data_IF_915716276806
#
_entry.id   IF_915716276806
#
_cell.length_a   1.000
_cell.length_b   1.000
_cell.length_c   1.000
_cell.angle_alpha   90.00
_cell.angle_beta   90.00
_cell.angle_gamma   90.00
#
_symmetry.space_group_name_H-M   'P 1'
#
loop_
_entity.id
_entity.type
_entity.pdbx_description
1 polymer ?
#
# COMPACT_ATOMS: atom_id res chain seq x y z
N UNK A 1 12.99 -17.58 22.08
CA UNK A 1 12.84 -16.83 21.56
C UNK A 1 12.78 -16.30 21.08
N UNK A 2 12.53 -16.30 19.54
CA UNK A 2 13.19 -16.03 18.06
C UNK A 2 12.31 -14.79 17.58
N UNK A 3 12.27 -14.08 17.89
CA UNK A 3 11.02 -12.92 17.20
C UNK A 3 11.93 -12.59 15.73
N UNK A 4 11.23 -13.33 14.51
CA UNK A 4 11.61 -13.35 13.49
C UNK A 4 10.71 -11.42 13.13
N UNK A 5 11.49 -10.35 13.28
CA UNK A 5 11.59 -9.25 12.47
C UNK A 5 10.78 -9.53 11.00
N UNK A 6 9.71 -8.71 10.44
CA UNK A 6 9.05 -8.76 9.64
C UNK A 6 9.78 -7.77 8.87
N UNK A 7 10.77 -7.81 8.33
CA UNK A 7 11.07 -6.86 7.26
C UNK A 7 9.77 -5.88 6.38
N UNK A 8 9.84 -4.81 6.63
CA UNK A 8 8.84 -3.52 5.98
C UNK A 8 9.59 -3.72 4.62
N UNK A 9 9.56 -3.97 3.72
CA UNK A 9 9.69 -4.65 2.17
C UNK A 9 9.15 -3.54 1.54
N UNK A 10 10.02 -2.19 1.32
CA UNK A 10 9.70 -0.68 0.80
C UNK A 10 8.75 -0.80 -0.36
N UNK A 11 8.38 -0.48 -0.91
CA UNK A 11 8.13 -0.60 -2.36
C UNK A 11 8.31 -0.42 -3.41
N UNK A 12 8.88 -1.29 -4.39
CA UNK A 12 9.73 -1.13 -5.20
C UNK A 12 10.03 -0.01 -5.67
N UNK A 13 10.64 0.90 -5.67
CA UNK A 13 11.23 2.03 -5.80
C UNK A 13 10.83 3.04 -7.47
N UNK A 14 10.27 3.61 -7.88
CA UNK A 14 10.08 4.55 -8.89
C UNK A 14 11.50 4.42 -10.16
N UNK A 15 11.29 3.04 -10.48
CA UNK A 15 12.06 2.67 -11.89
C UNK A 15 11.05 3.19 -13.15
N UNK A 16 10.15 3.22 -13.26
CA UNK A 16 8.75 3.76 -14.33
C UNK A 16 8.79 4.90 -14.73
N UNK A 17 9.32 5.78 -13.20
CA UNK A 17 8.72 7.47 -13.95
C UNK A 17 9.94 7.89 -14.25
N UNK A 18 11.00 7.30 -14.54
CA UNK A 18 12.41 8.14 -15.35
C UNK A 18 12.05 7.47 -16.85
N UNK A 19 11.71 6.59 -16.99
CA UNK A 19 11.13 6.04 -18.53
C UNK A 19 10.17 6.75 -19.15
N UNK A 20 9.02 7.10 -18.53
CA UNK A 20 7.93 7.95 -18.63
C UNK A 20 8.39 9.24 -18.84
N UNK A 21 9.03 9.96 -18.29
CA UNK A 21 9.33 11.24 -18.09
C UNK A 21 10.36 11.61 -19.65
N UNK A 22 11.06 10.73 -19.69
CA UNK A 22 12.09 10.44 -21.35
C UNK A 22 11.30 10.21 -22.45
N UNK A 23 9.83 9.39 -22.29
CA UNK A 23 9.05 9.76 -23.76
C UNK A 23 8.31 10.53 -23.45
N UNK A 24 7.82 11.76 -22.31
CA UNK A 24 7.58 13.06 -22.73
C UNK A 24 7.81 13.31 -23.17
N UNK A 25 9.33 13.52 -22.75
CA UNK A 25 10.22 14.93 -23.47
C UNK A 25 10.49 14.30 -25.02
N UNK A 26 10.50 13.45 -24.93
CA UNK A 26 10.56 12.97 -26.62
C UNK A 26 9.67 13.65 -27.47
N UNK A 27 8.60 13.56 -26.83
CA UNK A 27 6.63 13.72 -27.86
C UNK A 27 6.90 15.38 -27.55
N UNK A 28 7.43 16.00 -26.54
CA UNK A 28 7.00 17.82 -26.37
C UNK A 28 8.71 18.08 -27.89
N UNK A 29 9.98 17.69 -27.60
CA UNK A 29 10.67 18.11 -28.30
C UNK A 29 10.61 17.71 -29.73
N UNK A 30 9.85 16.35 -30.12
CA UNK A 30 9.39 16.78 -31.44
C UNK A 30 8.52 16.63 -32.16
N UNK A 31 7.13 17.48 -31.43
CA UNK A 31 5.91 18.33 -31.96
C UNK A 31 6.63 19.68 -31.79
N UNK A 32 7.43 20.12 -30.99
CA UNK A 32 8.15 21.59 -31.04
C UNK A 32 8.55 22.23 -32.28
N UNK A 33 9.92 20.69 -32.82
CA UNK A 33 10.81 20.43 -33.52
C UNK A 33 10.41 20.71 -35.15
N UNK A 34 9.02 19.62 -35.25
CA UNK A 34 8.17 19.08 -36.26
C UNK A 34 7.79 20.95 -36.67
N UNK A 35 6.78 21.59 -35.62
CA UNK A 35 6.39 23.15 -36.19
C UNK A 35 7.38 23.88 -36.33
N UNK A 36 8.54 24.02 -35.70
CA UNK A 36 9.41 24.76 -36.05
C UNK A 36 10.44 24.59 -37.44
N UNK A 37 10.61 23.66 -37.44
CA UNK A 37 11.00 23.21 -39.10
C UNK A 37 9.78 23.57 -40.16
N UNK A 38 8.92 22.98 -39.85
CA UNK A 38 7.80 23.21 -40.83
C UNK A 38 7.72 24.99 -41.30
N UNK A 39 7.32 25.46 -40.02
CA UNK A 39 6.67 26.95 -40.34
C UNK A 39 7.97 27.74 -40.42
N UNK A 40 9.15 27.45 -40.23
CA UNK A 40 10.04 28.02 -40.88
C UNK A 40 10.87 27.64 -42.31
N UNK A 41 10.44 26.51 -42.54
CA UNK A 41 11.06 25.99 -43.98
C UNK A 41 12.65 25.69 -43.87
N UNK A 42 12.83 25.41 -42.71
CA UNK A 42 14.72 25.67 -42.61
C UNK A 42 15.28 24.25 -42.32
N UNK A 43 16.34 23.95 -42.34
CA UNK A 43 16.87 22.45 -41.50
C UNK A 43 17.70 23.54 -40.11
N UNK A 44 17.04 24.45 -40.09
CA UNK A 44 17.83 25.17 -38.99
C UNK A 44 17.39 25.50 -37.91
N UNK A 45 17.48 25.19 -36.66
CA UNK A 45 16.30 25.58 -35.11
C UNK A 45 17.40 26.56 -34.05
N UNK A 46 17.11 27.45 -33.83
CA UNK A 46 17.74 27.81 -32.89
C UNK A 46 17.30 27.38 -31.58
N UNK A 47 18.26 27.03 -30.62
CA UNK A 47 18.19 26.20 -28.93
C UNK A 47 17.49 26.93 -28.35
N UNK A 48 18.00 28.48 -27.98
CA UNK A 48 17.20 29.30 -27.23
C UNK A 48 15.38 29.04 -27.74
N UNK A 49 15.05 29.25 -28.49
CA UNK A 49 13.81 29.15 -28.86
C UNK A 49 13.10 28.11 -28.81
N UNK A 50 13.72 26.65 -29.31
CA UNK A 50 13.13 25.27 -29.26
C UNK A 50 13.16 25.31 -27.46
N UNK A 51 13.88 26.00 -26.61
CA UNK A 51 14.00 25.63 -25.33
C UNK A 51 12.44 26.15 -24.95
N UNK A 52 12.48 27.44 -24.74
CA UNK A 52 11.21 28.42 -24.55
C UNK A 52 10.36 27.49 -25.38
N UNK A 53 9.68 27.15 -26.35
CA UNK A 53 8.72 26.79 -26.85
C UNK A 53 8.79 25.04 -26.27
N UNK A 54 9.21 24.36 -25.75
CA UNK A 54 9.47 23.44 -25.08
C UNK A 54 8.80 23.37 -24.19
N UNK A 55 8.91 24.27 -23.11
CA UNK A 55 8.88 24.58 -21.66
C UNK A 55 7.65 25.30 -21.64
N UNK A 56 7.29 26.07 -22.68
CA UNK A 56 5.78 26.48 -22.19
C UNK A 56 4.92 26.16 -22.87
N UNK A 57 5.23 24.64 -23.51
CA UNK A 57 4.19 23.99 -24.43
C UNK A 57 3.18 23.55 -23.39
N UNK A 58 1.73 23.76 -24.02
CA UNK A 58 0.23 23.66 -23.06
C UNK A 58 0.50 22.13 -22.00
N UNK A 59 1.05 21.14 -22.45
CA UNK A 59 0.97 20.19 -22.28
C UNK A 59 2.30 20.41 -20.69
N UNK A 60 3.41 20.97 -20.74
CA UNK A 60 3.60 21.15 -19.15
C UNK A 60 3.32 21.79 -18.20
N UNK A 61 2.09 22.69 -18.54
CA UNK A 61 1.39 22.95 -17.71
C UNK A 61 0.20 21.99 -16.78
N UNK A 62 0.21 20.97 -17.52
CA UNK A 62 -0.60 19.97 -16.65
C UNK A 62 0.49 18.96 -15.80
N UNK A 63 1.32 19.02 -16.16
CA UNK A 63 2.05 18.35 -14.94
C UNK A 63 3.39 18.87 -14.25
N UNK A 64 3.00 20.35 -13.82
CA UNK A 64 3.14 21.37 -13.13
C UNK A 64 3.80 20.69 -11.61
N UNK A 65 3.14 19.69 -11.40
CA UNK A 65 3.89 19.25 -9.98
C UNK A 65 5.11 18.23 -10.57
N UNK A 66 5.44 17.71 -11.43
CA UNK A 66 6.52 16.82 -11.44
C UNK A 66 6.98 17.38 -12.95
N UNK A 67 6.93 18.93 -13.57
CA UNK A 67 7.95 19.02 -14.42
C UNK A 67 8.94 19.51 -14.23
N UNK A 68 10.10 19.38 -14.62
CA UNK A 68 11.20 19.83 -14.74
C UNK A 68 11.55 20.92 -15.99
N UNK A 69 11.69 22.07 -15.50
CA UNK A 69 12.20 22.64 -16.55
C UNK A 69 13.45 22.27 -17.68
N UNK A 70 12.79 21.89 -19.00
CA UNK A 70 14.46 21.04 -20.09
C UNK A 70 15.41 22.16 -19.89
N UNK A 71 16.56 22.10 -19.65
CA UNK A 71 17.58 22.58 -20.07
C UNK A 71 18.67 21.92 -21.42
N UNK A 72 18.91 23.00 -22.13
CA UNK A 72 19.39 23.00 -23.48
C UNK A 72 20.13 21.73 -23.72
N UNK A 73 21.02 21.22 -23.23
CA UNK A 73 21.67 20.03 -22.65
C UNK A 73 20.86 18.78 -22.56
N UNK A 74 19.53 18.75 -22.06
CA UNK A 74 18.52 17.55 -21.72
C UNK A 74 18.06 17.18 -23.02
N UNK A 75 17.48 18.46 -23.93
CA UNK A 75 16.44 18.58 -25.13
C UNK A 75 18.26 18.18 -26.33
N UNK A 76 19.42 18.62 -26.12
CA UNK A 76 20.09 18.22 -27.33
C UNK A 76 20.88 16.58 -27.13
N UNK A 77 20.84 15.92 -25.47
CA UNK A 77 20.60 14.53 -25.09
C UNK A 77 19.53 13.80 -25.78
N UNK A 78 18.40 14.16 -25.48
CA UNK A 78 17.36 13.83 -26.60
C UNK A 78 17.29 13.61 -28.02
N UNK A 79 17.65 14.75 -28.95
CA UNK A 79 17.74 15.33 -29.87
C UNK A 79 19.25 14.28 -30.42
N UNK A 80 20.14 13.73 -30.30
CA UNK A 80 21.08 12.88 -30.60
C UNK A 80 20.96 11.38 -30.42
N UNK A 81 19.62 11.27 -29.60
CA UNK A 81 19.18 9.96 -29.39
C UNK A 81 18.19 9.26 -30.17
N UNK A 82 17.06 10.59 -30.63
CA UNK A 82 16.23 10.49 -32.08
C UNK A 82 16.82 10.38 -32.98
N UNK A 83 17.80 11.54 -33.41
CA UNK A 83 18.44 11.18 -35.08
C UNK A 83 19.74 11.43 -35.22
N UNK A 84 20.05 10.44 -34.52
CA UNK A 84 21.91 10.07 -34.58
C UNK A 84 22.75 10.37 -35.28
N UNK A 85 23.69 11.00 -36.18
CA UNK A 85 24.58 11.58 -36.64
C UNK A 85 24.08 12.80 -38.05
N UNK A 86 22.67 12.77 -37.56
CA UNK A 86 21.76 13.46 -38.69
C UNK A 86 22.01 15.26 -38.43
N UNK A 87 22.73 15.51 -36.92
CA UNK A 87 22.64 16.99 -36.51
C UNK A 87 24.10 17.48 -36.22
N UNK A 88 24.48 18.69 -36.20
CA UNK A 88 25.42 19.60 -36.32
C UNK A 88 25.25 20.34 -35.15
N UNK A 89 25.74 21.12 -34.30
CA UNK A 89 25.85 22.64 -33.32
C UNK A 89 26.55 23.68 -34.38
N UNK A 90 25.91 24.96 -34.64
CA UNK A 90 26.82 26.17 -34.95
C UNK A 90 26.14 27.46 -34.53
N UNK A 91 26.83 28.25 -34.43
CA UNK A 91 26.16 29.56 -33.91
C UNK A 91 24.94 29.53 -32.88
N UNK A 92 24.80 28.42 -31.95
CA UNK A 92 23.86 28.60 -30.95
C UNK A 92 22.12 28.09 -31.42
N UNK A 93 22.78 27.42 -32.77
CA UNK A 93 21.47 27.01 -33.38
C UNK A 93 22.14 25.13 -33.69
N UNK A 94 21.23 24.29 -34.00
CA UNK A 94 21.07 23.22 -34.34
C UNK A 94 20.92 22.66 -35.82
N UNK A 95 21.43 21.95 -36.50
CA UNK A 95 21.09 22.20 -37.92
C UNK A 95 21.00 20.65 -38.37
N UNK A 96 20.07 20.44 -39.06
CA UNK A 96 19.61 18.90 -39.64
C UNK A 96 19.71 18.73 -40.92
N UNK A 97 20.95 17.43 -40.94
CA UNK A 97 20.99 17.15 -42.40
C UNK A 97 20.45 15.72 -43.38
N UNK A 98 19.52 16.07 -44.19
CA UNK A 98 18.98 14.82 -44.93
C UNK A 98 18.41 14.42 -43.96
N UNK A 99 17.38 15.29 -42.80
CA UNK A 99 15.74 15.00 -42.58
C UNK A 99 14.93 15.31 -43.06
N UNK A 100 14.43 14.52 -43.45
CA UNK A 100 12.61 14.90 -43.78
C UNK A 100 12.15 15.18 -42.61
N UNK A 101 11.12 16.48 -42.85
CA UNK A 101 9.65 16.43 -42.44
C UNK A 101 9.25 15.14 -41.87
N UNK A 102 8.77 14.42 -42.82
CA UNK A 102 7.83 13.23 -42.61
C UNK A 102 8.78 11.74 -41.53
N UNK A 103 10.08 11.57 -41.61
CA UNK A 103 10.73 11.32 -40.98
C UNK A 103 10.55 11.59 -39.48
N UNK A 104 10.43 12.85 -38.93
CA UNK A 104 9.74 13.65 -37.60
C UNK A 104 9.10 13.31 -37.38
N UNK A 105 7.46 13.47 -38.30
CA UNK A 105 6.14 12.68 -37.81
C UNK A 105 5.76 11.79 -37.71
N UNK A 106 6.89 10.61 -38.53
CA UNK A 106 6.31 9.08 -38.40
C UNK A 106 7.42 9.04 -36.89
N UNK A 107 8.73 9.61 -36.65
CA UNK A 107 9.38 9.32 -35.44
C UNK A 107 8.27 9.82 -34.19
N UNK A 108 7.70 10.76 -34.14
CA UNK A 108 6.78 11.22 -32.92
C UNK A 108 5.55 10.24 -32.99
N UNK A 109 4.97 9.33 -34.02
CA UNK A 109 4.00 8.60 -33.91
C UNK A 109 4.41 7.41 -32.97
N UNK A 110 5.67 6.82 -34.14
CA UNK A 110 6.25 6.08 -33.01
C UNK A 110 6.20 5.54 -31.32
N UNK A 111 7.20 6.82 -31.07
CA UNK A 111 7.10 7.56 -29.49
C UNK A 111 5.84 7.80 -28.62
N UNK A 112 4.68 8.18 -29.47
CA UNK A 112 3.32 8.09 -29.20
C UNK A 112 2.59 6.93 -28.92
N UNK A 113 2.88 6.28 -29.55
CA UNK A 113 2.65 4.70 -29.75
C UNK A 113 3.19 3.72 -28.45
N UNK A 114 4.62 3.66 -28.54
CA UNK A 114 5.66 3.25 -27.07
C UNK A 114 4.91 4.11 -25.84
N UNK A 115 4.39 5.25 -25.63
CA UNK A 115 4.01 5.83 -24.65
C UNK A 115 2.57 5.13 -23.92
N UNK A 116 1.71 4.79 -25.30
CA UNK A 116 0.16 4.36 -25.07
C UNK A 116 0.54 2.28 -24.64
N UNK A 117 1.12 1.93 -25.28
CA UNK A 117 1.82 0.59 -24.80
C UNK A 117 2.28 0.92 -23.32
N UNK A 118 3.57 1.53 -22.84
CA UNK A 118 3.39 1.69 -21.56
C UNK A 118 2.75 2.06 -20.46
N UNK A 119 1.88 3.04 -20.96
CA UNK A 119 0.85 3.57 -20.28
C UNK A 119 0.04 2.28 -19.91
N UNK A 120 -1.02 1.42 -21.06
CA UNK A 120 -1.68 0.69 -20.52
C UNK A 120 -1.16 -0.61 -20.11
N UNK A 121 0.41 -1.15 -19.94
CA UNK A 121 0.88 -2.00 -19.18
C UNK A 121 1.10 -1.88 -17.41
N UNK A 122 1.38 -0.23 -17.47
CA UNK A 122 1.28 0.48 -16.55
C UNK A 122 0.11 -0.18 -15.43
N UNK A 123 -1.07 0.69 -16.49
CA UNK A 123 -2.59 0.68 -16.05
C UNK A 123 -2.96 -0.81 -15.25
N UNK A 124 -2.56 -1.96 -16.36
CA UNK A 124 -2.98 -3.50 -16.03
C UNK A 124 -1.90 -3.87 -14.64
N UNK A 125 -1.07 -3.32 -14.30
CA UNK A 125 -0.16 -3.67 -13.41
C UNK A 125 -0.87 -3.01 -12.10
N UNK A 126 -1.29 -1.82 -12.20
CA UNK A 126 -1.66 -1.37 -10.52
C UNK A 126 -3.01 -1.69 -10.69
N UNK A 127 -4.29 -2.27 -11.76
CA UNK A 127 -5.51 -3.24 -11.62
C UNK A 127 -5.34 -4.28 -10.62
N UNK A 128 -4.65 -5.19 -11.33
CA UNK A 128 -3.55 -6.53 -10.41
C UNK A 128 -3.72 -5.85 -8.75
N UNK A 129 -2.57 -4.70 -8.23
CA UNK A 129 -2.17 -4.80 -7.48
C UNK A 129 -3.35 -3.89 -6.20
N UNK A 130 -3.88 -3.61 -7.38
CA UNK A 130 -5.10 -2.84 -6.70
C UNK A 130 -6.31 -4.32 -6.02
N UNK A 131 -6.81 -4.96 -7.13
CA UNK A 131 -7.15 -6.53 -6.68
C UNK A 131 -6.46 -7.41 -5.83
N UNK A 132 -4.75 -7.53 -5.38
CA UNK A 132 -4.73 -8.00 -4.50
C UNK A 132 -4.85 -7.89 -3.36
N UNK A 133 -4.84 -6.51 -2.98
CA UNK A 133 -4.83 -6.21 -1.99
C UNK A 133 -6.29 -5.59 -1.17
N UNK A 134 -7.43 -5.37 -2.20
CA UNK A 134 -8.69 -5.61 -2.03
C UNK A 134 -9.13 -7.10 -1.38
N UNK A 135 -8.68 -8.03 -2.22
CA UNK A 135 -8.56 -9.67 -1.83
C UNK A 135 -8.40 -9.63 -0.45
N UNK A 136 -6.83 -9.52 0.23
CA UNK A 136 -6.42 -9.41 1.15
C UNK A 136 -7.30 -8.91 2.34
N UNK A 137 -7.91 -7.48 2.61
CA UNK A 137 -8.73 -6.45 2.92
C UNK A 137 -10.01 -7.60 3.45
N UNK A 138 -10.27 -7.78 2.25
CA UNK A 138 -11.71 -8.69 2.04
C UNK A 138 -11.16 -10.08 3.25
N UNK A 139 -10.30 -10.61 3.07
CA UNK A 139 -10.17 -11.44 3.57
C UNK A 139 -9.59 -11.62 5.42
N UNK A 140 -9.12 -10.20 5.98
CA UNK A 140 -9.04 -10.05 7.29
C UNK A 140 -9.84 -9.42 7.15
N UNK A 141 -11.32 -8.92 7.27
CA UNK A 141 -12.67 -8.56 7.21
C UNK A 141 -13.16 -10.07 7.56
N UNK A 142 -13.06 -10.45 6.57
CA UNK A 142 -13.97 -12.28 7.38
C UNK A 142 -13.25 -12.56 8.07
N UNK A 143 -12.09 -13.35 8.43
CA UNK A 143 -11.09 -13.25 9.60
C UNK A 143 -11.91 -12.77 10.71
N UNK A 144 -11.41 -11.23 10.80
CA UNK A 144 -12.50 -10.48 12.28
C UNK A 144 -13.93 -11.25 12.49
N UNK A 145 -14.47 -10.94 11.46
CA UNK A 145 -16.03 -10.97 11.47
C UNK A 145 -16.24 -12.89 12.34
N UNK A 146 -15.58 -14.04 11.75
CA UNK A 146 -15.21 -15.06 12.03
C UNK A 146 -14.56 -15.36 13.27
N UNK A 147 -13.87 -14.66 13.96
CA UNK A 147 -13.41 -14.95 15.54
C UNK A 147 -13.75 -13.98 16.02
N UNK A 148 -14.78 -12.97 15.89
CA UNK A 148 -15.83 -12.20 16.69
C UNK A 148 -17.20 -12.92 16.81
N UNK A 149 -17.60 -13.70 15.79
CA UNK A 149 -18.42 -14.68 16.46
C UNK A 149 -17.82 -16.18 17.12
N UNK A 150 -17.35 -16.23 17.00
CA UNK A 150 -16.24 -17.10 17.90
C UNK A 150 -16.02 -17.10 19.48
N UNK A 151 -15.20 -15.61 19.71
CA UNK A 151 -15.67 -14.95 20.64
C UNK A 151 -16.97 -15.14 21.83
N UNK A 152 -18.02 -14.35 20.71
CA UNK A 152 -19.44 -14.18 21.46
C UNK A 152 -20.02 -15.22 21.92
N UNK A 153 -19.99 -16.60 20.79
CA UNK A 153 -20.22 -18.13 21.33
C UNK A 153 -19.47 -19.04 22.28
N UNK A 154 -18.49 -18.52 22.41
CA UNK A 154 -18.03 -18.80 23.80
C UNK A 154 -17.93 -18.01 24.83
N UNK A 155 -17.98 -16.90 24.74
CA UNK A 155 -18.47 -16.18 26.14
C UNK A 155 -20.30 -16.16 26.34
N UNK A 156 -20.90 -16.46 25.07
CA UNK A 156 -22.59 -16.67 26.01
C UNK A 156 -22.45 -18.39 26.51
N UNK A 157 -21.48 -19.08 26.19
CA UNK A 157 -21.39 -20.57 26.18
C UNK A 157 -21.18 -20.24 28.19
N UNK A 158 -19.62 -19.52 28.54
CA UNK A 158 -19.44 -19.41 29.55
C UNK A 158 -20.51 -18.38 29.96
N UNK A 159 -21.00 -17.50 30.22
CA UNK A 159 -22.47 -17.16 30.80
C UNK A 159 -23.08 -18.08 31.12
N UNK A 160 -23.27 -19.05 30.96
CA UNK A 160 -24.52 -19.91 31.26
C UNK A 160 -23.86 -20.63 32.31
N UNK A 161 -22.92 -21.36 32.03
CA UNK A 161 -22.23 -21.31 33.77
C UNK A 161 -22.36 -20.91 34.68
N UNK A 162 -22.87 -21.48 36.04
CA UNK A 162 -22.39 -21.12 37.50
C UNK A 162 -21.21 -20.71 38.25
N UNK A 163 -20.22 -20.74 37.64
CA UNK A 163 -19.27 -20.44 38.17
C UNK A 163 -18.49 -19.01 37.77
N UNK A 164 -18.27 -19.34 36.30
CA UNK A 164 -17.84 -18.88 35.24
C UNK A 164 -19.03 -17.20 35.33
N UNK A 165 -19.91 -17.52 35.01
CA UNK A 165 -20.84 -16.06 34.86
C UNK A 165 -20.61 -14.91 36.26
N UNK A 166 -20.37 -15.17 37.61
CA UNK A 166 -20.10 -14.47 39.20
C UNK A 166 -18.59 -13.64 38.52
N UNK A 167 -17.88 -14.32 37.56
CA UNK A 167 -16.62 -13.75 36.85
C UNK A 167 -16.93 -12.26 36.18
N UNK A 168 -17.80 -12.25 35.79
CA UNK A 168 -18.05 -11.21 35.02
C UNK A 168 -18.53 -9.69 36.06
N UNK A 169 -18.83 -9.95 36.94
CA UNK A 169 -19.37 -8.98 37.73
C UNK A 169 -18.38 -8.03 37.75
N UNK A 170 -18.96 -6.64 38.02
CA UNK A 170 -17.80 -5.50 38.39
C UNK A 170 -16.79 -5.90 39.79
N UNK A 171 -15.85 -5.79 38.91
CA UNK A 171 -15.08 -5.89 40.08
C UNK A 171 -14.21 -4.97 40.68
N UNK A 172 -14.14 -4.39 41.85
CA UNK A 172 -13.43 -3.01 42.48
C UNK A 172 -11.87 -2.96 41.83
N UNK A 173 -11.33 -2.20 41.50
CA UNK A 173 -10.36 -1.75 41.24
C UNK A 173 -9.03 -2.41 42.03
N UNK A 174 -7.99 -3.38 42.12
CA UNK A 174 -6.98 -3.64 43.16
C UNK A 174 -5.98 -2.84 42.97
N UNK A 175 -5.10 -2.59 44.09
CA UNK A 175 -3.77 -2.42 43.75
C UNK A 175 -2.66 -3.41 43.32
N UNK A 176 -2.95 -4.59 43.33
CA UNK A 176 -2.50 -5.74 42.92
C UNK A 176 -2.90 -6.40 41.46
N UNK A 177 -3.50 -5.85 40.75
CA UNK A 177 -4.20 -5.67 39.49
C UNK A 177 -4.39 -4.63 38.81
N UNK A 178 -3.87 -4.25 37.77
CA UNK A 178 -3.59 -2.54 37.35
C UNK A 178 -4.51 -2.61 35.85
N UNK A 179 -4.94 -3.86 35.43
CA UNK A 179 -5.70 -3.85 34.27
C UNK A 179 -6.68 -4.74 33.82
N UNK A 180 -7.51 -5.33 34.90
CA UNK A 180 -8.68 -5.59 35.55
C UNK A 180 -9.37 -5.94 33.42
N UNK A 181 -9.31 -7.17 33.50
CA UNK A 181 -10.32 -7.49 32.28
C UNK A 181 -11.55 -8.31 32.66
N UNK A 182 -12.71 -7.07 32.45
CA UNK A 182 -13.80 -7.13 32.04
C UNK A 182 -14.73 -7.97 30.97
N UNK A 183 -16.16 -8.09 31.09
CA UNK A 183 -16.69 -8.98 30.49
C UNK A 183 -16.55 -8.28 28.90
N UNK A 184 -17.00 -6.47 29.28
CA UNK A 184 -17.01 -5.83 27.75
C UNK A 184 -15.75 -4.83 27.63
N UNK A 185 -14.61 -5.06 28.39
CA UNK A 185 -12.91 -5.24 27.95
C UNK A 185 -12.97 -6.76 26.75
N UNK A 186 -13.38 -7.75 26.82
CA UNK A 186 -12.97 -9.11 26.15
C UNK A 186 -14.00 -8.68 24.61
N UNK A 187 -15.29 -8.51 24.80
CA UNK A 187 -15.57 -8.07 23.76
C UNK A 187 -15.51 -6.97 23.17
N UNK A 188 -14.73 -6.20 23.57
CA UNK A 188 -13.80 -4.94 22.69
C UNK A 188 -12.60 -5.40 22.23
N UNK A 189 -11.82 -6.44 22.87
CA UNK A 189 -10.52 -6.27 22.24
C UNK A 189 -10.81 -7.16 20.86
N UNK A 190 -9.45 -7.33 19.81
CA UNK A 190 -9.67 -8.15 18.66
C UNK A 190 -9.07 -9.31 18.81
N UNK A 191 -9.73 -10.26 18.51
CA UNK A 191 -8.95 -11.49 18.68
C UNK A 191 -8.95 -12.19 17.75
N UNK A 192 -7.56 -12.57 17.47
CA UNK A 192 -6.58 -12.83 16.68
C UNK A 192 -6.59 -14.63 16.15
N UNK A 193 -6.44 -14.99 17.30
CA UNK A 193 -6.87 -16.59 16.82
C UNK A 193 -7.60 -17.31 18.34
N UNK A 194 -8.31 -18.64 18.86
CA UNK A 194 -7.99 -19.06 19.33
C UNK A 194 -7.16 -19.52 20.82
N UNK A 195 -6.42 -19.46 20.73
CA UNK A 195 -5.36 -19.22 21.78
C UNK A 195 -5.33 -17.88 22.88
N UNK A 196 -4.82 -16.63 21.69
CA UNK A 196 -5.28 -15.56 21.89
C UNK A 196 -6.84 -14.80 22.92
N UNK A 197 -8.06 -15.32 22.12
CA UNK A 197 -9.12 -15.52 23.24
C UNK A 197 -9.28 -16.52 24.33
N UNK A 198 -8.17 -17.60 24.45
CA UNK A 198 -7.74 -18.35 25.62
C UNK A 198 -7.06 -17.11 26.61
N UNK A 199 -6.26 -17.18 26.18
CA UNK A 199 -5.28 -16.39 27.49
C UNK A 199 -6.25 -14.83 27.61
N UNK A 200 -7.09 -14.40 26.96
CA UNK A 200 -7.74 -13.24 27.23
C UNK A 200 -8.75 -13.52 28.50
N UNK A 201 -9.65 -14.72 28.14
CA UNK A 201 -10.64 -15.37 29.14
C UNK A 201 -9.32 -15.78 30.25
N UNK A 202 -8.28 -16.66 30.30
CA UNK A 202 -7.44 -17.12 31.59
C UNK A 202 -7.05 -15.67 32.12
N UNK A 203 -6.79 -14.84 31.74
CA UNK A 203 -6.38 -13.51 32.54
C UNK A 203 -7.50 -12.95 33.17
N UNK A 204 -8.55 -12.95 32.85
CA UNK A 204 -9.82 -12.91 33.56
C UNK A 204 -10.50 -13.77 34.56
N UNK A 205 -10.00 -14.98 34.64
CA UNK A 205 -10.16 -16.06 35.91
C UNK A 205 -8.82 -15.55 36.84
N UNK A 206 -7.59 -15.25 36.19
CA UNK A 206 -6.21 -15.11 36.85
C UNK A 206 -6.31 -13.75 37.69
N UNK A 207 -6.84 -12.47 37.17
CA UNK A 207 -7.52 -11.18 37.52
C UNK A 207 -8.03 -11.67 39.24
N UNK A 208 -8.85 -12.34 38.66
CA UNK A 208 -10.17 -12.72 39.74
C UNK A 208 -9.42 -13.68 40.96
N UNK A 209 -8.82 -14.64 40.60
CA UNK A 209 -7.64 -15.11 41.67
C UNK A 209 -6.87 -14.23 42.75
N UNK A 210 -6.28 -13.18 41.56
CA UNK A 210 -5.90 -12.33 42.40
C UNK A 210 -6.16 -11.28 43.32
N UNK A 211 -7.41 -11.64 43.01
CA UNK A 211 -8.22 -9.83 44.03
C UNK A 211 -8.83 -11.09 45.32
N UNK A 212 -9.31 -12.65 44.79
CA UNK A 212 -9.79 -12.83 46.02
C UNK A 212 -8.99 -13.68 47.07
N UNK A 213 -8.91 -13.09 47.77
CA UNK A 213 -8.64 -13.99 49.73
C UNK A 213 -8.66 -15.34 49.54
N UNK A 214 -7.16 -15.94 49.64
CA UNK A 214 -6.98 -17.51 49.41
C UNK A 214 -7.89 -18.12 50.32
N UNK A 215 -8.50 -19.15 50.01
CA UNK A 215 -9.47 -20.23 51.29
C UNK A 215 -10.76 -19.52 51.31
N UNK A 216 -10.85 -18.87 50.74
CA UNK A 216 -12.52 -17.72 50.95
C UNK A 216 -13.57 -18.68 49.88
N UNK A 217 -14.70 -18.09 50.28
CA UNK A 217 -15.86 -18.88 49.41
C UNK A 217 -15.73 -18.50 48.09
N UNK A 218 -15.57 -16.61 47.60
CA UNK A 218 -15.42 -16.46 46.37
C UNK A 218 -13.85 -16.82 45.80
N UNK A 219 -12.77 -17.60 46.56
CA UNK A 219 -11.79 -17.99 45.57
C UNK A 219 -11.87 -19.43 45.09
N UNK A 220 -12.41 -20.25 45.86
CA UNK A 220 -13.27 -21.57 45.34
C UNK A 220 -13.97 -21.47 44.33
N UNK A 221 -14.84 -20.41 44.46
CA UNK A 221 -15.61 -20.45 42.91
C UNK A 221 -14.91 -19.78 41.98
N UNK A 222 -14.18 -19.30 41.95
CA UNK A 222 -12.86 -18.78 41.43
C UNK A 222 -12.04 -20.28 40.57
N UNK A 223 -11.57 -21.40 41.38
CA UNK A 223 -10.98 -22.06 40.72
C UNK A 223 -11.78 -22.76 40.61
N UNK A 224 -12.85 -23.26 40.89
CA UNK A 224 -14.57 -23.85 39.58
C UNK A 224 -14.31 -23.46 38.51
N UNK A 225 -14.45 -21.80 38.40
CA UNK A 225 -14.97 -21.15 37.12
C UNK A 225 -13.27 -21.01 36.02
N UNK A 226 -12.47 -22.23 36.56
CA UNK A 226 -11.04 -22.71 35.67
C UNK A 226 -11.60 -23.81 35.27
N UNK A 227 -11.95 -24.70 35.50
CA UNK A 227 -12.58 -26.28 35.25
C UNK A 227 -13.42 -25.70 34.23
N UNK A 228 -14.63 -24.87 34.53
CA UNK A 228 -15.44 -24.68 33.52
C UNK A 228 -14.84 -23.72 32.10
N UNK A 229 -13.39 -23.24 32.06
CA UNK A 229 -13.19 -22.31 31.03
C UNK A 229 -12.47 -23.93 29.92
N UNK A 230 -11.30 -25.12 30.96
CA UNK A 230 -10.66 -25.64 30.65
C UNK A 230 -11.56 -26.62 29.95
N UNK A 231 -13.33 -27.15 30.31
CA UNK A 231 -14.00 -27.94 29.43
C UNK A 231 -14.05 -26.96 28.01
N UNK A 232 -14.52 -26.17 28.22
CA UNK A 232 -14.93 -25.19 27.20
C UNK A 232 -14.13 -24.98 26.00
N UNK A 233 -12.65 -24.92 26.39
CA UNK A 233 -11.46 -24.81 25.49
C UNK A 233 -11.31 -26.12 25.08
N UNK A 234 -11.56 -27.30 25.70
CA UNK A 234 -11.30 -28.49 25.24
C UNK A 234 -12.32 -28.95 24.21
N UNK A 235 -13.35 -28.74 24.64
CA UNK A 235 -14.49 -28.87 23.29
C UNK A 235 -14.72 -28.07 22.18
N UNK A 236 -13.77 -26.59 22.16
CA UNK A 236 -13.98 -26.06 21.09
C UNK A 236 -12.86 -26.04 20.09
N UNK A 237 -11.89 -26.46 20.67
CA UNK A 237 -10.40 -27.50 19.95
C UNK A 237 -10.84 -28.58 19.39
N UNK A 238 -11.62 -29.58 20.27
CA UNK A 238 -11.85 -30.61 19.52
C UNK A 238 -12.99 -30.47 18.42
N UNK A 239 -13.72 -29.15 18.52
CA UNK A 239 -14.68 -29.56 17.33
C UNK A 239 -14.55 -28.60 16.33
N UNK A 240 -12.49 -27.87 16.35
CA UNK A 240 -11.98 -27.67 15.55
C UNK A 240 -11.06 -28.64 14.61
N UNK A 241 -10.68 -29.44 15.25
CA UNK A 241 -9.79 -30.41 14.67
C UNK A 241 -10.06 -31.45 14.14
N UNK A 242 -11.45 -31.61 14.06
CA UNK A 242 -12.61 -32.51 13.53
C UNK A 242 -13.32 -31.52 12.48
#
# INVERSE_FOLDING_TARGET
MTGTLIANESPPSHKSSGKVNMNINKVLILETLYELLLNAQTNRVSLVRLQTDVNDHPMTKQFTKQWQTLKINDILDVIKVLFPKQTSLSDGQIVFYNLQIVEIRDTLLEVVRECQETLIKDVKMLEQQYHNIKNHDDMKLRRERIMGMYRDTILAKLQSFQYFHKLYGKLEPSPVVHNLMDLEKIKSTSIENLSHLQLTLQKCVTDSVMIAKVGSKRHQEVMLSQGELDDTVKFVRYAMDN
#
